data_IF_459803848208
#
_entry.id   IF_459803848208
#
_cell.length_a   1.000
_cell.length_b   1.000
_cell.length_c   1.000
_cell.angle_alpha   90.00
_cell.angle_beta   90.00
_cell.angle_gamma   90.00
#
_symmetry.space_group_name_H-M   'P 1'
#
loop_
_entity.id
_entity.type
_entity.pdbx_description
1 polymer ?
#
# COMPACT_ATOMS: atom_id res chain seq x y z
N UNK A 1 -14.62 52.81 38.81
CA UNK A 1 -15.73 52.51 36.93
C UNK A 1 -15.24 53.62 36.55
N UNK A 2 -13.51 53.71 35.74
CA UNK A 2 -13.23 54.31 34.69
C UNK A 2 -14.25 54.59 33.85
N UNK A 3 -14.90 56.33 33.80
CA UNK A 3 -15.59 56.76 32.26
C UNK A 3 -14.57 56.30 31.30
N UNK A 4 -15.04 55.19 30.55
CA UNK A 4 -14.23 55.03 29.25
C UNK A 4 -15.20 56.70 28.13
N UNK A 5 -14.43 57.37 28.06
CA UNK A 5 -14.51 58.13 27.07
C UNK A 5 -14.78 57.42 25.90
N UNK A 6 -16.25 57.84 25.34
CA UNK A 6 -16.92 57.71 23.68
C UNK A 6 -16.52 58.23 22.98
N UNK A 7 -16.14 58.53 21.62
CA UNK A 7 -15.68 58.83 20.66
C UNK A 7 -16.50 59.19 19.67
N UNK A 8 -16.91 60.46 19.50
CA UNK A 8 -18.39 60.19 18.57
C UNK A 8 -18.99 59.69 17.48
N UNK A 9 -17.92 58.40 16.90
CA UNK A 9 -17.91 57.61 16.43
C UNK A 9 -19.12 56.27 17.11
N UNK A 10 -18.86 56.44 18.29
CA UNK A 10 -19.09 55.03 19.11
C UNK A 10 -20.37 55.43 19.41
N UNK A 11 -21.02 56.14 19.09
CA UNK A 11 -22.85 56.89 19.26
C UNK A 11 -22.93 56.03 18.02
N UNK A 12 -22.38 55.52 16.90
CA UNK A 12 -22.93 54.77 16.00
C UNK A 12 -23.45 53.12 15.91
N UNK A 13 -22.83 52.66 17.33
CA UNK A 13 -23.61 51.14 17.65
C UNK A 13 -24.55 51.49 18.63
N UNK A 14 -25.84 52.45 19.07
CA UNK A 14 -26.66 52.59 19.79
C UNK A 14 -28.18 51.88 19.52
N UNK A 15 -27.75 51.57 18.22
CA UNK A 15 -28.94 50.34 17.38
C UNK A 15 -28.61 49.13 18.15
N UNK A 16 -28.03 48.72 17.98
CA UNK A 16 -27.71 47.34 18.95
C UNK A 16 -28.97 46.31 19.72
N UNK A 17 -29.21 45.47 19.73
CA UNK A 17 -30.06 44.65 20.92
C UNK A 17 -29.21 45.49 22.07
N UNK A 18 -30.04 45.20 23.33
CA UNK A 18 -29.31 45.62 24.88
C UNK A 18 -28.31 44.59 25.18
N UNK A 19 -28.09 43.25 24.77
CA UNK A 19 -27.29 42.08 25.12
C UNK A 19 -26.27 42.15 24.15
N UNK A 20 -25.68 42.83 22.63
CA UNK A 20 -24.76 42.90 21.74
C UNK A 20 -23.95 44.20 22.26
N UNK A 21 -25.16 45.25 22.70
CA UNK A 21 -24.90 46.39 23.22
C UNK A 21 -23.86 46.40 24.45
N UNK A 22 -24.12 45.40 25.48
CA UNK A 22 -23.09 45.22 26.78
C UNK A 22 -21.94 44.24 26.50
N UNK A 23 -22.43 43.48 25.66
CA UNK A 23 -21.10 42.57 25.06
C UNK A 23 -19.76 43.60 24.31
N UNK A 24 -20.48 44.31 23.72
CA UNK A 24 -19.70 45.31 22.70
C UNK A 24 -18.96 46.20 23.68
N UNK A 25 -19.79 46.76 24.62
CA UNK A 25 -19.11 47.71 25.70
C UNK A 25 -17.59 46.95 26.61
N UNK A 26 -18.44 45.61 27.03
CA UNK A 26 -17.18 45.11 27.66
C UNK A 26 -16.05 45.02 26.78
N UNK A 27 -16.03 44.53 25.47
CA UNK A 27 -15.13 44.06 24.42
C UNK A 27 -14.08 45.38 24.70
N UNK A 28 -14.87 46.61 23.98
CA UNK A 28 -14.29 47.94 23.95
C UNK A 28 -13.32 48.32 25.44
N UNK A 29 -14.11 48.01 26.27
CA UNK A 29 -12.87 47.87 27.53
C UNK A 29 -12.16 47.49 27.92
N UNK A 30 -12.13 45.88 27.15
CA UNK A 30 -11.08 45.05 27.15
C UNK A 30 -9.69 45.58 26.18
N UNK A 31 -10.33 46.00 25.12
CA UNK A 31 -9.42 46.51 23.92
C UNK A 31 -8.96 47.67 24.16
N UNK A 32 -9.35 48.76 25.25
CA UNK A 32 -8.90 49.54 25.60
C UNK A 32 -7.41 49.84 26.73
N UNK A 33 -7.68 48.74 27.21
CA UNK A 33 -6.74 48.14 28.46
C UNK A 33 -5.58 47.13 27.62
N UNK A 34 -5.67 47.04 26.61
CA UNK A 34 -4.81 46.51 25.54
C UNK A 34 -3.85 47.50 25.11
N UNK A 35 -4.43 48.55 24.15
CA UNK A 35 -4.39 49.35 23.40
C UNK A 35 -5.50 50.74 23.13
N UNK A 36 -4.71 51.77 24.20
CA UNK A 36 -5.64 52.81 24.17
C UNK A 36 -5.60 54.06 22.95
N UNK A 37 -4.69 53.46 22.09
CA UNK A 37 -4.99 54.16 20.45
C UNK A 37 -5.69 53.80 19.53
N UNK A 38 -5.89 52.32 20.34
CA UNK A 38 -7.61 51.34 19.31
C UNK A 38 -8.79 52.26 19.43
N UNK A 39 -9.26 52.78 20.37
CA UNK A 39 -10.40 53.67 20.08
C UNK A 39 -9.93 55.20 19.84
N UNK A 40 -9.19 55.49 19.11
CA UNK A 40 -9.32 57.54 18.85
C UNK A 40 -9.56 57.37 17.55
N UNK A 41 -9.87 56.37 16.61
CA UNK A 41 -10.94 56.41 15.59
C UNK A 41 -10.91 55.16 15.40
N UNK A 42 -12.29 55.32 14.27
CA UNK A 42 -12.81 53.74 13.78
C UNK A 42 -11.95 53.10 12.86
N UNK A 43 -10.85 53.60 12.09
CA UNK A 43 -9.80 52.86 11.35
C UNK A 43 -8.99 52.59 11.98
N UNK A 44 -8.21 53.27 13.05
CA UNK A 44 -7.63 52.28 14.30
C UNK A 44 -8.47 51.46 14.93
N UNK A 45 -9.59 51.33 15.07
CA UNK A 45 -9.88 49.88 15.52
C UNK A 45 -10.30 48.99 14.72
N UNK A 46 -10.62 49.03 13.90
CA UNK A 46 -10.30 47.86 12.53
C UNK A 46 -9.26 47.68 12.43
N UNK A 47 -8.20 48.68 12.47
CA UNK A 47 -6.90 48.09 12.27
C UNK A 47 -6.12 47.21 13.24
N UNK A 48 -6.28 47.60 14.68
CA UNK A 48 -6.34 47.01 15.84
C UNK A 48 -6.95 45.08 15.86
N UNK A 49 -8.31 45.39 15.65
CA UNK A 49 -9.13 43.91 15.95
C UNK A 49 -8.50 43.17 14.59
N UNK A 50 -8.52 43.93 13.16
CA UNK A 50 -7.87 42.91 12.22
C UNK A 50 -5.68 42.39 12.63
N UNK A 51 -5.77 42.93 13.40
CA UNK A 51 -4.21 42.61 14.08
C UNK A 51 -3.96 41.76 15.20
N UNK A 52 -5.56 42.09 16.20
CA UNK A 52 -6.16 40.68 16.82
C UNK A 52 -6.35 39.21 16.05
N UNK A 53 -7.03 39.29 15.30
CA UNK A 53 -7.86 38.04 14.46
C UNK A 53 -6.47 38.05 13.78
N UNK A 54 -5.39 38.21 13.50
CA UNK A 54 -4.56 37.60 12.79
C UNK A 54 -3.46 37.63 13.57
N UNK A 55 -3.04 37.45 14.51
CA UNK A 55 -2.67 37.27 15.99
C UNK A 55 -3.04 35.53 16.80
N UNK A 56 -4.30 35.68 17.17
CA UNK A 56 -5.48 34.58 17.12
C UNK A 56 -5.17 33.43 15.90
N UNK A 57 -5.42 33.95 14.80
CA UNK A 57 -5.26 33.33 13.49
C UNK A 57 -3.58 32.25 13.65
N UNK A 58 -2.78 32.88 14.00
CA UNK A 58 -1.28 32.63 13.37
C UNK A 58 -1.26 31.45 14.84
N UNK A 59 -1.91 31.82 16.11
CA UNK A 59 -1.53 30.97 17.25
C UNK A 59 -2.44 29.83 17.01
N UNK A 60 -3.69 29.89 16.66
CA UNK A 60 -4.19 28.37 16.37
C UNK A 60 -4.02 27.37 15.01
N UNK A 61 -3.07 28.56 14.22
CA UNK A 61 -2.58 27.91 12.92
C UNK A 61 -1.19 27.11 13.77
N UNK A 62 -0.27 27.16 14.34
CA UNK A 62 1.01 26.90 14.95
C UNK A 62 0.53 25.73 15.73
N UNK A 63 -0.70 25.49 17.04
CA UNK A 63 -1.14 24.51 17.36
C UNK A 63 -1.94 23.50 16.58
N UNK A 64 -2.26 24.05 15.53
CA UNK A 64 -3.06 23.21 14.57
C UNK A 64 -1.73 22.33 13.69
N UNK A 65 -0.41 22.92 13.01
CA UNK A 65 0.59 22.03 12.73
C UNK A 65 0.93 21.42 13.92
N UNK A 66 1.48 21.69 14.67
CA UNK A 66 1.84 20.82 15.87
C UNK A 66 1.13 19.43 15.84
N UNK A 67 -0.61 19.64 15.88
CA UNK A 67 -1.75 18.38 15.98
C UNK A 67 -1.50 17.35 14.69
N UNK A 68 -1.51 18.33 13.22
CA UNK A 68 -1.31 17.73 12.08
C UNK A 68 -0.01 17.11 11.58
N UNK A 69 1.19 17.26 12.70
CA UNK A 69 2.53 16.95 11.73
C UNK A 69 2.21 16.17 12.80
N UNK A 70 1.93 15.66 14.18
CA UNK A 70 2.53 14.60 15.30
C UNK A 70 2.81 13.23 14.63
N UNK A 71 3.81 12.47 14.80
CA UNK A 71 4.05 10.96 13.98
C UNK A 71 2.89 10.46 13.77
N UNK A 72 2.64 9.90 15.29
CA UNK A 72 1.72 9.17 15.56
C UNK A 72 -0.10 9.85 14.35
N UNK A 73 -0.49 11.34 14.34
CA UNK A 73 -1.93 11.55 13.77
C UNK A 73 -1.41 11.36 12.56
N UNK A 74 -0.29 11.83 11.78
CA UNK A 74 0.21 11.81 10.51
C UNK A 74 -0.06 10.12 10.15
N UNK A 75 0.37 9.42 10.92
CA UNK A 75 0.63 7.80 10.70
C UNK A 75 -1.02 7.72 10.57
N UNK A 76 -1.99 7.85 11.63
CA UNK A 76 -3.57 7.36 11.41
C UNK A 76 -4.07 8.50 10.76
N UNK A 77 -3.83 9.60 10.26
CA UNK A 77 -4.70 10.17 9.29
C UNK A 77 -4.18 9.29 7.72
N UNK A 78 -2.89 9.07 7.55
CA UNK A 78 -2.23 8.14 6.02
C UNK A 78 -3.37 6.77 5.97
N UNK A 79 -3.52 5.98 6.98
CA UNK A 79 -3.91 5.03 6.78
C UNK A 79 -5.27 5.05 6.88
N UNK A 80 -5.99 6.03 7.52
CA UNK A 80 -7.44 6.28 6.79
C UNK A 80 -7.77 6.90 5.70
N UNK A 81 -7.17 7.66 5.22
CA UNK A 81 -7.22 7.87 3.72
C UNK A 81 -6.85 6.95 2.68
N UNK A 82 -5.96 6.06 2.75
CA UNK A 82 -5.71 5.02 1.88
C UNK A 82 -6.94 3.91 1.72
N UNK A 83 -7.08 3.67 3.33
CA UNK A 83 -8.21 2.85 3.66
C UNK A 83 -9.63 3.75 2.93
N UNK A 84 -9.81 4.55 3.09
CA UNK A 84 -11.25 5.19 2.04
C UNK A 84 -10.55 5.26 0.77
N UNK A 85 -9.59 5.49 0.62
CA UNK A 85 -8.96 5.18 -0.95
C UNK A 85 -9.32 4.15 -1.81
N UNK A 86 -9.13 2.82 -0.65
CA UNK A 86 -9.34 1.03 -1.29
C UNK A 86 -11.19 1.56 -1.61
N UNK A 87 -11.65 1.63 -0.56
CA UNK A 87 -13.07 1.45 0.29
C UNK A 87 -14.29 2.39 -0.76
N UNK A 88 -13.15 3.61 -1.69
CA UNK A 88 -14.40 4.01 -2.55
C UNK A 88 -13.95 3.84 -3.95
N UNK A 89 -13.06 3.10 -4.58
CA UNK A 89 -12.67 2.34 -5.96
C UNK A 89 -13.85 1.90 -6.61
N UNK A 90 -13.76 2.15 -8.50
CA UNK A 90 -15.21 1.86 -8.58
C UNK A 90 -15.27 -0.23 -8.93
N UNK A 91 -15.06 -0.61 -8.10
CA UNK A 91 -15.10 -2.25 -8.08
C UNK A 91 -16.16 -2.83 -7.60
N UNK A 92 -16.45 -4.12 -7.40
CA UNK A 92 -17.60 -4.98 -6.69
C UNK A 92 -16.85 -5.40 -5.69
N UNK A 93 -17.53 -4.66 -4.72
CA UNK A 93 -16.74 -5.11 -3.55
C UNK A 93 -17.61 -6.76 -2.72
N UNK A 94 -18.90 -7.53 -3.49
CA UNK A 94 -19.14 -8.91 -3.34
C UNK A 94 -17.86 -9.47 -4.37
N UNK A 95 -17.07 -9.26 -5.44
CA UNK A 95 -16.13 -10.45 -5.62
C UNK A 95 -14.70 -9.90 -5.44
N UNK A 96 -14.81 -8.62 -4.75
CA UNK A 96 -13.02 -8.51 -4.34
C UNK A 96 -13.58 -8.05 -2.69
N UNK A 97 -13.32 -8.69 -1.87
CA UNK A 97 -13.47 -7.94 -0.56
C UNK A 97 -12.20 -7.88 0.06
N UNK A 98 -12.03 -6.69 1.01
CA UNK A 98 -11.44 -5.77 1.87
C UNK A 98 -11.81 -6.51 3.35
N UNK A 99 -10.43 -6.89 3.64
CA UNK A 99 -10.75 -7.11 5.27
C UNK A 99 -9.16 -6.43 6.04
N UNK A 100 -9.67 -5.46 7.33
CA UNK A 100 -8.82 -5.14 8.13
C UNK A 100 -8.40 -5.76 9.41
N UNK A 101 -7.34 -5.53 9.41
CA UNK A 101 -6.64 -6.04 10.67
C UNK A 101 -6.14 -5.32 11.69
N UNK A 102 -6.66 -4.92 12.55
CA UNK A 102 -6.40 -3.78 13.63
C UNK A 102 -4.97 -5.00 14.67
N UNK A 103 -3.90 -4.61 14.26
CA UNK A 103 -2.44 -5.25 15.03
C UNK A 103 -1.79 -4.24 15.03
N UNK A 104 -1.04 -3.93 15.75
CA UNK A 104 0.77 -3.16 16.11
C UNK A 104 1.52 -3.60 15.01
N UNK A 105 2.89 -3.38 14.84
CA UNK A 105 4.05 -4.02 14.38
C UNK A 105 4.75 -4.40 15.16
N UNK A 106 4.77 -4.11 16.93
CA UNK A 106 5.02 -4.68 17.99
C UNK A 106 4.55 -6.30 18.09
N UNK A 107 3.06 -6.39 18.35
CA UNK A 107 2.11 -7.21 17.95
C UNK A 107 2.55 -8.06 17.06
N UNK A 108 2.55 -7.93 15.69
CA UNK A 108 3.13 -8.64 14.50
C UNK A 108 4.17 -9.27 14.98
N UNK A 109 5.80 -8.64 14.99
CA UNK A 109 6.90 -9.15 15.54
C UNK A 109 6.79 -10.04 16.72
N UNK A 110 6.24 -9.48 17.21
CA UNK A 110 6.03 -10.79 19.01
C UNK A 110 5.33 -11.95 18.56
N UNK A 111 4.32 -11.87 17.64
CA UNK A 111 3.60 -13.14 17.50
C UNK A 111 4.72 -14.41 16.37
N UNK A 112 5.21 -13.37 15.42
CA UNK A 112 6.11 -14.47 14.74
C UNK A 112 7.33 -14.84 14.91
N UNK A 113 8.18 -13.73 16.13
CA UNK A 113 9.18 -14.07 16.43
C UNK A 113 8.89 -15.07 17.74
N UNK A 114 7.92 -15.11 18.50
CA UNK A 114 7.71 -15.85 19.67
C UNK A 114 7.18 -17.70 19.17
N UNK A 115 6.66 -17.32 18.24
CA UNK A 115 5.89 -18.96 17.63
C UNK A 115 6.92 -19.70 17.39
N UNK A 116 7.19 -21.02 17.98
CA UNK A 116 7.70 -22.47 17.83
C UNK A 116 7.93 -22.43 16.32
N UNK A 117 6.77 -22.69 15.41
CA UNK A 117 6.89 -22.68 13.87
C UNK A 117 5.54 -21.71 13.40
N UNK A 118 6.18 -20.88 12.34
CA UNK A 118 4.86 -20.72 11.23
C UNK A 118 3.59 -20.91 11.40
N UNK A 119 3.15 -22.08 11.39
CA UNK A 119 2.41 -22.62 11.81
C UNK A 119 1.39 -22.16 13.38
N UNK A 120 2.11 -22.08 13.58
CA UNK A 120 1.66 -21.63 15.16
C UNK A 120 1.30 -20.61 15.64
N UNK A 121 1.90 -19.27 14.77
CA UNK A 121 1.49 -18.19 15.00
C UNK A 121 -0.16 -17.34 14.67
N UNK A 122 -0.39 -16.88 15.61
CA UNK A 122 -1.79 -16.16 15.50
C UNK A 122 -2.20 -15.40 13.88
N UNK A 123 -1.37 -14.93 13.50
CA UNK A 123 -1.73 -14.46 11.78
C UNK A 123 -1.38 -15.94 11.02
N UNK A 124 -0.82 -16.71 11.37
CA UNK A 124 -1.17 -18.08 10.48
C UNK A 124 -2.64 -18.59 10.64
N UNK A 125 -2.87 -18.59 11.75
CA UNK A 125 -4.41 -19.34 12.16
C UNK A 125 -5.30 -18.24 11.41
N UNK A 126 -5.11 -17.35 11.93
CA UNK A 126 -6.19 -16.41 10.94
C UNK A 126 -6.00 -16.28 9.84
N UNK A 127 -4.84 -16.53 8.94
CA UNK A 127 -4.73 -16.46 7.29
C UNK A 127 -4.85 -17.54 6.73
N UNK A 128 -3.84 -18.45 7.48
CA UNK A 128 -3.97 -19.91 6.74
C UNK A 128 -4.97 -20.88 7.13
N UNK A 129 -5.16 -21.07 8.68
CA UNK A 129 -6.05 -22.20 9.02
C UNK A 129 -7.92 -21.53 8.49
N UNK A 130 -7.99 -20.05 9.75
CA UNK A 130 -9.67 -19.87 9.23
C UNK A 130 -10.25 -20.02 7.84
N UNK A 131 -9.18 -19.43 6.85
CA UNK A 131 -9.32 -18.46 5.60
C UNK A 131 -8.76 -19.36 4.27
N UNK A 132 -7.99 -20.35 4.20
CA UNK A 132 -7.44 -21.13 2.96
C UNK A 132 -7.62 -22.62 3.33
N UNK A 133 -7.61 -22.95 5.10
CA UNK A 133 -7.54 -24.46 5.55
C UNK A 133 -8.94 -24.93 5.45
N UNK A 134 -9.90 -23.67 5.87
CA UNK A 134 -11.31 -24.38 6.00
C UNK A 134 -12.20 -24.24 4.98
N UNK A 135 -13.01 -25.49 5.26
CA UNK A 135 -14.39 -25.57 4.38
C UNK A 135 -14.97 -23.91 3.97
N UNK A 136 -15.20 -22.85 2.94
CA UNK A 136 -15.95 -21.68 2.94
C UNK A 136 -15.24 -20.95 3.42
N UNK A 137 -14.07 -20.95 3.38
CA UNK A 137 -13.05 -20.10 3.74
C UNK A 137 -12.88 -19.36 2.44
N UNK A 138 -12.80 -17.80 2.74
CA UNK A 138 -11.98 -17.02 1.60
C UNK A 138 -10.59 -16.63 1.75
N UNK A 139 -9.92 -17.61 0.67
CA UNK A 139 -7.95 -17.13 0.94
C UNK A 139 -7.59 -15.56 0.62
N UNK A 140 -6.92 -15.34 1.70
CA UNK A 140 -6.20 -13.86 0.50
C UNK A 140 -5.71 -13.49 -0.43
N UNK A 141 -5.77 -12.70 -1.78
CA UNK A 141 -5.18 -12.41 -2.63
C UNK A 141 -3.56 -11.69 -2.10
N UNK A 142 -3.67 -10.98 -1.19
CA UNK A 142 -2.73 -10.18 -0.62
C UNK A 142 -2.60 -9.38 0.46
N UNK A 143 -1.88 -9.48 1.07
CA UNK A 143 -1.85 -8.62 2.64
C UNK A 143 -1.03 -7.06 2.22
N UNK A 144 -1.60 -5.68 2.80
CA UNK A 144 -0.71 -5.20 2.72
C UNK A 144 -0.38 -4.53 4.23
N UNK A 145 0.94 -4.31 4.35
CA UNK A 145 0.98 -3.67 6.04
C UNK A 145 1.63 -2.45 5.71
N UNK A 146 0.72 -1.44 6.65
CA UNK A 146 0.79 0.06 6.72
C UNK A 146 1.82 0.42 7.45
N UNK A 147 2.62 -0.35 8.35
CA UNK A 147 3.70 0.09 9.13
C UNK A 147 5.35 -0.03 8.35
N UNK A 148 5.62 0.74 8.59
CA UNK A 148 7.19 1.20 7.38
C UNK A 148 8.08 0.11 8.03
N UNK A 149 8.85 -0.60 7.32
CA UNK A 149 10.16 -1.19 8.07
C UNK A 149 11.84 -0.78 8.06
N UNK A 150 12.19 -0.79 8.56
CA UNK A 150 13.74 -0.01 8.77
C UNK A 150 14.57 -1.06 8.14
N UNK A 151 15.60 -0.68 7.97
CA UNK A 151 17.07 -1.23 7.26
C UNK A 151 17.63 -2.06 9.09
N UNK A 152 17.54 -0.62 9.66
CA UNK A 152 18.46 -0.97 10.76
C UNK A 152 18.07 -1.03 11.77
N UNK A 153 18.45 -1.98 13.11
CA UNK A 153 18.39 -2.65 14.06
C UNK A 153 17.36 -1.08 14.87
N UNK A 154 16.56 -0.96 15.46
CA UNK A 154 16.15 -0.27 16.15
C UNK A 154 16.61 -0.57 17.97
N UNK A 155 17.57 -0.04 18.37
CA UNK A 155 17.94 -0.23 19.77
C UNK A 155 17.11 -0.02 20.82
N UNK A 156 15.67 0.58 20.69
CA UNK A 156 14.96 0.53 21.71
C UNK A 156 13.51 -0.34 20.90
N UNK A 157 13.84 -1.27 19.86
CA UNK A 157 13.08 -2.03 19.12
C UNK A 157 12.91 -3.49 20.13
N UNK A 158 12.29 -3.89 20.39
CA UNK A 158 12.76 -5.57 20.92
C UNK A 158 13.01 -6.65 19.56
N UNK A 159 12.62 -6.27 18.39
CA UNK A 159 12.41 -7.08 17.41
C UNK A 159 13.37 -6.35 16.31
N UNK A 160 14.10 -7.26 15.38
CA UNK A 160 14.96 -6.52 14.17
C UNK A 160 13.64 -6.90 13.14
N UNK A 161 13.60 -5.15 12.27
CA UNK A 161 12.19 -5.82 11.28
C UNK A 161 12.19 -6.39 10.35
N UNK A 162 13.80 -6.55 9.37
CA UNK A 162 14.28 -7.48 8.38
C UNK A 162 13.49 -8.87 9.01
N UNK A 163 14.34 -9.08 10.28
CA UNK A 163 14.43 -10.84 10.37
C UNK A 163 12.69 -10.98 10.80
N UNK A 164 11.79 -10.17 11.12
CA UNK A 164 10.35 -10.06 11.18
C UNK A 164 9.67 -10.71 9.55
N UNK A 165 10.32 -9.59 8.86
CA UNK A 165 9.51 -9.70 7.79
C UNK A 165 10.04 -10.98 6.95
N UNK A 166 11.78 -11.84 7.45
CA UNK A 166 12.32 -13.06 6.59
C UNK A 166 10.95 -13.92 7.34
N UNK A 167 10.68 -13.90 8.47
CA UNK A 167 9.42 -14.46 9.18
C UNK A 167 8.17 -14.69 8.53
N UNK A 168 7.42 -13.34 8.06
CA UNK A 168 6.76 -13.10 7.73
C UNK A 168 6.65 -13.05 6.16
N UNK A 169 7.27 -13.78 5.57
CA UNK A 169 7.83 -14.08 3.70
C UNK A 169 7.54 -15.76 3.48
N UNK A 170 8.28 -16.33 5.32
CA UNK A 170 7.71 -17.84 5.51
C UNK A 170 6.22 -18.16 5.34
N UNK A 171 5.85 -16.78 6.67
CA UNK A 171 4.33 -17.46 6.37
C UNK A 171 3.19 -17.27 5.47
N UNK A 172 3.78 -16.04 4.42
CA UNK A 172 3.11 -15.82 2.85
C UNK A 172 3.26 -17.06 1.96
N UNK A 173 4.79 -17.75 2.36
CA UNK A 173 4.88 -18.73 1.31
C UNK A 173 3.68 -19.80 1.98
N UNK A 174 3.49 -19.99 3.16
CA UNK A 174 3.05 -21.34 3.64
C UNK A 174 1.33 -21.03 3.36
N UNK A 175 0.94 -19.55 3.54
CA UNK A 175 -0.28 -19.02 3.32
C UNK A 175 -1.14 -19.10 1.69
N UNK A 176 0.24 -18.96 0.74
CA UNK A 176 0.06 -18.73 -0.42
C UNK A 176 -0.29 -17.29 -0.55
N UNK A 177 0.45 -16.29 0.09
CA UNK A 177 -0.41 -15.26 0.37
C UNK A 177 0.61 -13.91 0.07
N UNK A 178 1.01 -13.16 -0.84
CA UNK A 178 1.96 -12.01 -1.09
C UNK A 178 1.65 -11.05 -0.12
N UNK A 179 2.72 -10.61 0.41
CA UNK A 179 2.64 -9.23 1.38
C UNK A 179 3.25 -7.94 0.97
N UNK A 180 2.68 -7.05 1.42
CA UNK A 180 3.44 -5.62 0.43
C UNK A 180 3.39 -4.91 1.49
N UNK A 181 4.94 -3.91 1.79
CA UNK A 181 5.28 -3.44 2.61
C UNK A 181 5.51 -1.91 2.22
N UNK A 182 6.34 -1.21 2.87
CA UNK A 182 6.97 0.32 2.58
C UNK A 182 8.02 0.28 3.18
N UNK A 183 9.33 1.00 2.40
CA UNK A 183 10.57 1.33 3.55
C UNK A 183 10.02 2.02 4.02
N UNK A 184 10.69 2.61 5.65
CA UNK A 184 11.06 3.81 6.21
C UNK A 184 11.73 4.63 5.52
N UNK A 185 11.27 6.25 6.01
CA UNK A 185 12.24 7.49 5.38
C UNK A 185 13.80 7.21 5.48
N UNK A 186 14.57 6.60 6.40
CA UNK A 186 15.49 6.44 6.91
C UNK A 186 15.97 4.75 6.35
N UNK A 187 15.07 4.07 5.45
CA UNK A 187 15.42 2.71 5.07
C UNK A 187 17.30 3.02 4.40
N UNK A 188 17.35 3.96 4.07
CA UNK A 188 18.50 4.36 3.62
C UNK A 188 19.88 4.73 3.91
N UNK A 189 19.79 4.99 5.24
CA UNK A 189 20.48 5.63 6.65
C UNK A 189 20.33 6.85 6.26
N UNK A 190 20.12 7.99 5.65
CA UNK A 190 19.92 8.85 5.63
C UNK A 190 18.12 9.93 5.13
N UNK A 191 17.57 10.72 6.24
CA UNK A 191 16.00 11.06 5.79
C UNK A 191 16.27 12.09 4.83
N UNK A 192 16.21 12.02 3.87
CA UNK A 192 16.38 12.93 2.55
C UNK A 192 15.85 12.20 1.21
N UNK A 193 14.70 12.74 0.39
CA UNK A 193 14.35 12.61 -1.08
C UNK A 193 15.13 12.29 -1.95
N UNK A 194 16.04 13.94 -1.61
CA UNK A 194 16.73 14.21 -3.16
C UNK A 194 17.98 13.10 -3.56
N UNK A 195 18.29 12.81 -2.47
CA UNK A 195 19.67 11.64 -2.99
C UNK A 195 19.16 10.30 -3.04
N UNK A 196 17.80 10.06 -2.98
CA UNK A 196 17.30 8.73 -3.81
C UNK A 196 17.40 9.04 -5.55
N UNK A 197 17.61 9.73 -6.40
CA UNK A 197 17.72 10.16 -7.13
C UNK A 197 19.27 9.61 -7.64
N UNK A 198 20.52 9.32 -6.80
CA UNK A 198 21.71 8.96 -6.95
C UNK A 198 21.92 7.37 -6.73
N UNK A 199 21.86 6.81 -8.22
CA UNK A 199 22.40 5.07 -8.45
C UNK A 199 23.37 4.87 -7.54
N UNK A 200 24.46 5.52 -7.71
CA UNK A 200 25.81 4.91 -7.23
C UNK A 200 25.87 4.74 -6.05
N UNK A 201 25.08 5.83 -5.18
CA UNK A 201 25.32 5.89 -3.38
C UNK A 201 24.44 4.81 -2.81
N UNK A 202 23.00 4.81 -3.64
CA UNK A 202 22.46 3.63 -3.16
C UNK A 202 23.03 2.51 -3.46
N UNK A 203 23.63 2.07 -4.46
CA UNK A 203 23.93 0.86 -4.86
C UNK A 203 25.17 0.24 -3.99
N UNK A 204 26.08 1.52 -3.39
CA UNK A 204 27.11 1.60 -2.47
C UNK A 204 26.16 1.03 -0.84
N UNK A 205 25.40 1.87 -0.69
CA UNK A 205 24.54 1.46 0.47
C UNK A 205 23.98 0.10 0.87
N UNK A 206 23.08 -0.25 -0.16
CA UNK A 206 22.78 -1.59 -0.40
C UNK A 206 23.83 -2.71 -0.27
N UNK A 207 25.21 -2.35 -0.51
CA UNK A 207 26.20 -3.46 -1.05
C UNK A 207 27.12 -3.31 0.79
N UNK A 208 26.30 -2.33 1.31
CA UNK A 208 27.73 -2.55 2.49
C UNK A 208 27.24 -3.65 3.52
N UNK A 209 28.11 -3.53 4.74
CA UNK A 209 28.33 -4.81 5.54
C UNK A 209 27.10 -4.23 6.41
N UNK A 210 26.25 -2.74 6.32
CA UNK A 210 25.63 -2.59 7.18
C UNK A 210 23.98 -3.46 7.09
N UNK A 211 23.80 -3.72 5.46
CA UNK A 211 22.64 -4.48 5.17
C UNK A 211 22.98 -5.40 4.60
N UNK A 212 23.78 -6.52 5.17
CA UNK A 212 23.87 -8.00 5.20
C UNK A 212 22.38 -8.50 5.46
N UNK A 213 21.70 -8.10 6.75
CA UNK A 213 20.58 -8.74 6.67
C UNK A 213 19.18 -8.46 5.61
N UNK A 214 19.49 -7.39 5.17
CA UNK A 214 18.50 -7.33 3.64
C UNK A 214 19.45 -8.31 2.76
N UNK A 215 20.72 -8.54 2.33
CA UNK A 215 20.82 -9.19 1.30
C UNK A 215 20.35 -10.80 1.50
N UNK A 216 20.88 -10.99 2.86
CA UNK A 216 20.52 -12.40 3.65
C UNK A 216 19.02 -12.69 3.38
N UNK A 217 17.83 -11.62 3.90
CA UNK A 217 16.63 -12.05 3.43
C UNK A 217 16.04 -11.92 1.88
N UNK A 218 17.43 -11.16 1.16
CA UNK A 218 16.89 -11.24 -0.54
C UNK A 218 17.43 -12.68 -0.88
N UNK A 219 18.10 -13.82 -0.71
CA UNK A 219 18.58 -14.52 -1.11
C UNK A 219 18.08 -15.94 -0.78
N UNK A 220 17.08 -15.84 0.23
CA UNK A 220 15.87 -16.45 0.49
C UNK A 220 14.66 -16.81 -0.46
N UNK A 221 14.08 -17.92 -0.91
CA UNK A 221 13.59 -18.03 -1.63
C UNK A 221 11.86 -17.71 -1.05
N UNK A 222 11.54 -17.44 -0.28
CA UNK A 222 10.20 -17.22 0.27
C UNK A 222 10.14 -15.72 0.28
N UNK A 223 11.41 -14.88 0.17
CA UNK A 223 11.49 -12.98 -0.10
C UNK A 223 10.76 -13.25 -1.53
N UNK A 224 10.30 -14.28 -2.62
CA UNK A 224 9.42 -14.05 -3.33
C UNK A 224 7.62 -13.37 -3.34
N UNK A 225 7.51 -13.52 -2.14
CA UNK A 225 6.22 -13.37 -1.42
C UNK A 225 6.24 -12.14 -1.07
N UNK A 226 7.22 -11.10 -0.91
CA UNK A 226 7.10 -9.83 0.17
C UNK A 226 7.64 -9.11 -1.35
N UNK A 227 6.63 -7.71 -1.49
CA UNK A 227 7.58 -6.50 -2.03
C UNK A 227 7.70 -5.36 -1.03
N UNK A 228 8.14 -4.93 -1.50
CA UNK A 228 8.68 -3.33 -0.96
C UNK A 228 8.04 -2.17 -2.08
N UNK A 229 7.57 -1.53 -1.98
CA UNK A 229 6.50 -0.48 -2.87
C UNK A 229 6.99 0.92 -2.16
N UNK A 230 7.61 1.65 -3.26
CA UNK A 230 8.20 3.28 -3.05
C UNK A 230 7.76 3.80 -4.21
N UNK A 231 8.35 5.09 -4.21
CA UNK A 231 8.33 6.32 -2.71
C UNK A 231 7.40 6.37 -2.30
N UNK A 232 7.17 7.27 -1.08
CA UNK A 232 6.27 7.80 -0.32
C UNK A 232 5.21 8.45 -1.43
N UNK A 233 3.76 8.31 -1.32
CA UNK A 233 2.65 9.09 -2.64
C UNK A 233 2.21 10.26 -1.54
N UNK A 234 1.78 11.46 -1.75
CA UNK A 234 1.04 12.22 -1.23
C UNK A 234 -0.88 11.64 -1.26
N UNK A 235 -1.27 11.60 0.20
CA UNK A 235 -2.30 11.35 0.49
C UNK A 235 -2.94 12.66 0.48
N UNK A 236 -2.49 13.55 1.43
CA UNK A 236 -3.45 14.65 1.49
C UNK A 236 -2.26 16.08 0.87
N UNK A 237 -3.05 16.52 0.04
CA UNK A 237 -1.87 18.30 -0.49
C UNK A 237 -2.51 18.78 1.34
N UNK A 238 -1.36 19.63 1.16
CA UNK A 238 -1.35 20.88 2.45
C UNK A 238 -2.64 22.00 2.03
N UNK A 239 -3.04 21.83 3.20
CA UNK A 239 -4.11 22.87 3.26
C UNK A 239 -3.72 24.34 3.29
N UNK A 240 -4.25 24.91 2.37
CA UNK A 240 -4.14 26.37 1.59
C UNK A 240 -5.55 27.20 1.96
N UNK A 241 -4.86 28.60 2.58
CA UNK A 241 -6.62 29.21 2.83
C UNK A 241 -7.63 28.34 3.28
N UNK A 242 -7.56 27.47 4.29
CA UNK A 242 -8.73 26.51 4.86
C UNK A 242 -10.00 27.63 5.57
N UNK A 243 -10.75 27.47 5.68
CA UNK A 243 -11.32 28.12 6.38
C UNK A 243 -12.65 27.63 7.22
N UNK A 244 -11.70 26.83 8.12
CA UNK A 244 -12.11 26.58 9.51
C UNK A 244 -12.61 26.89 10.98
N UNK A 245 -13.20 27.88 10.71
CA UNK A 245 -13.68 29.08 11.95
C UNK A 245 -11.99 30.06 11.61
N UNK A 246 -11.04 29.86 11.40
CA UNK A 246 -10.04 31.12 11.23
C UNK A 246 -9.37 30.51 9.82
N UNK A 247 -8.60 31.40 9.39
CA UNK A 247 -7.59 31.14 7.97
C UNK A 247 -6.08 30.03 8.50
N UNK A 248 -6.51 29.06 7.90
CA UNK A 248 -5.19 28.10 8.39
C UNK A 248 -4.28 28.15 6.93
N UNK A 249 -3.23 28.05 7.02
CA UNK A 249 -2.33 27.82 5.83
C UNK A 249 -1.00 26.83 6.59
N UNK A 250 -1.12 25.33 6.13
CA UNK A 250 -0.31 24.46 6.44
C UNK A 250 1.22 24.81 6.06
N UNK A 251 2.14 24.68 7.21
CA UNK A 251 3.44 25.20 6.68
C UNK A 251 4.66 24.03 6.16
N UNK A 252 3.86 22.68 6.09
CA UNK A 252 4.67 21.66 5.20
C UNK A 252 4.24 21.12 4.21
N UNK A 253 4.42 20.30 3.31
CA UNK A 253 4.63 19.80 2.23
C UNK A 253 3.31 18.86 2.26
N UNK A 254 2.13 18.84 3.32
CA UNK A 254 0.92 18.13 3.28
C UNK A 254 1.27 16.59 3.72
N UNK A 255 0.57 15.47 3.85
CA UNK A 255 0.73 14.53 4.04
C UNK A 255 1.27 13.50 3.13
N UNK A 256 2.25 12.52 3.19
CA UNK A 256 2.63 11.55 2.55
C UNK A 256 2.62 10.67 3.36
N UNK A 257 2.81 9.33 2.32
CA UNK A 257 2.07 7.80 3.36
C UNK A 257 2.42 6.91 1.97
N UNK A 258 2.52 5.57 2.51
CA UNK A 258 2.02 4.18 2.10
C UNK A 258 2.28 3.99 0.74
N UNK A 259 2.39 4.33 -0.13
CA UNK A 259 2.37 4.29 -1.92
C UNK A 259 1.99 2.14 -2.40
N UNK A 260 2.04 1.37 -1.18
CA UNK A 260 1.07 0.20 -1.33
C UNK A 260 0.04 0.19 -1.27
N UNK A 261 -1.00 1.49 -0.88
CA UNK A 261 -2.36 1.91 -0.99
C UNK A 261 -2.40 1.55 -2.27
N UNK A 262 -1.95 2.23 -3.30
CA UNK A 262 -2.00 2.31 -4.94
C UNK A 262 -1.31 1.21 -5.81
N UNK A 263 -0.77 0.49 -4.89
CA UNK A 263 -0.12 -0.87 -5.82
C UNK A 263 -1.84 -1.58 -5.37
N UNK A 264 -2.21 -1.68 -4.45
CA UNK A 264 -3.42 -2.46 -3.92
C UNK A 264 -4.65 -2.05 -5.04
N UNK A 265 -4.58 -1.05 -5.12
CA UNK A 265 -5.55 -0.07 -5.56
C UNK A 265 -5.69 -0.64 -7.26
N UNK A 266 -4.57 -0.63 -7.48
CA UNK A 266 -4.06 -1.16 -9.41
C UNK A 266 -4.41 -2.30 -8.85
N UNK A 267 -4.14 -3.29 -8.76
CA UNK A 267 -4.55 -5.03 -8.13
C UNK A 267 -6.26 -4.71 -7.95
N UNK A 268 -6.49 -4.57 -7.21
CA UNK A 268 -8.34 -4.47 -7.45
C UNK A 268 -9.03 -4.29 -8.48
N UNK A 269 -8.33 -3.03 -9.41
CA UNK A 269 -8.98 -2.18 -10.63
C UNK A 269 -8.81 -3.38 -11.34
N UNK A 270 -7.32 -4.11 -11.53
CA UNK A 270 -7.41 -4.68 -12.68
C UNK A 270 -8.00 -6.38 -12.77
N UNK A 271 -8.32 -6.92 -11.33
CA UNK A 271 -8.53 -7.79 -10.96
C UNK A 271 -10.21 -7.40 -11.31
N UNK A 272 -11.01 -6.42 -10.92
CA UNK A 272 -12.46 -6.01 -11.69
C UNK A 272 -12.51 -5.93 -12.70
N UNK A 273 -11.56 -6.16 -14.09
CA UNK A 273 -11.16 -5.63 -15.04
C UNK A 273 -11.32 -7.02 -15.80
N UNK A 274 -10.36 -7.72 -15.25
CA UNK A 274 -10.50 -9.38 -15.93
C UNK A 274 -10.92 -10.66 -15.30
N UNK A 275 -10.92 -10.16 -14.06
CA UNK A 275 -11.16 -11.56 -13.34
C UNK A 275 -10.00 -12.13 -12.38
N UNK A 276 -8.73 -11.06 -12.94
CA UNK A 276 -7.33 -12.12 -12.84
C UNK A 276 -6.58 -10.52 -12.20
N UNK A 277 -4.94 -11.13 -11.86
CA UNK A 277 -3.96 -10.01 -11.48
C UNK A 277 -3.56 -9.59 -13.25
N UNK A 278 -4.26 -9.15 -13.90
CA UNK A 278 -3.99 -8.98 -15.08
C UNK A 278 -2.79 -8.09 -15.42
N UNK A 279 -2.70 -6.76 -15.76
CA UNK A 279 -1.41 -5.84 -16.04
C UNK A 279 -1.43 -4.74 -14.99
N UNK A 280 -0.54 -5.39 -13.90
CA UNK A 280 0.31 -4.19 -12.66
C UNK A 280 1.11 -2.68 -13.22
N UNK A 281 1.53 -3.54 -14.87
CA UNK A 281 2.58 -2.71 -15.29
C UNK A 281 1.37 -1.45 -16.13
N UNK A 282 2.46 -0.76 -16.45
CA UNK A 282 2.11 0.57 -17.67
C UNK A 282 1.49 -0.39 -19.11
N UNK A 283 0.51 0.14 -19.76
CA UNK A 283 0.54 -0.86 -21.36
C UNK A 283 0.88 0.52 -21.92
N UNK A 284 1.21 0.04 -23.20
CA UNK A 284 2.06 0.51 -23.72
C UNK A 284 0.76 1.04 -24.90
N UNK A 285 -0.30 0.62 -25.48
CA UNK A 285 -0.84 0.98 -26.40
C UNK A 285 -2.36 1.94 -25.35
N UNK A 286 -2.50 1.38 -24.19
CA UNK A 286 -3.53 1.72 -23.56
C UNK A 286 -3.11 2.73 -21.82
N UNK A 287 -2.35 3.90 -21.83
CA UNK A 287 -2.31 4.81 -21.04
C UNK A 287 -2.71 4.63 -19.67
N UNK A 288 -3.83 4.30 -19.59
CA UNK A 288 -5.28 4.43 -18.16
C UNK A 288 -5.13 2.89 -18.20
N UNK A 289 -4.72 1.84 -18.31
CA UNK A 289 -4.55 0.84 -17.89
C UNK A 289 -3.22 0.55 -17.05
N UNK A 290 -3.35 -0.19 -15.31
CA UNK A 290 -2.30 -0.15 -14.78
C UNK A 290 -1.63 1.23 -13.78
N UNK A 291 -2.45 2.70 -14.57
CA UNK A 291 -1.98 3.51 -14.14
C UNK A 291 -2.48 3.83 -12.78
N UNK A 292 -1.89 4.98 -11.84
CA UNK A 292 -2.30 5.16 -10.25
C UNK A 292 -3.50 5.92 -10.58
N UNK A 293 -4.98 6.10 -9.83
CA UNK A 293 -5.46 6.65 -9.93
C UNK A 293 -5.19 7.65 -8.49
N UNK A 294 -5.85 9.05 -8.23
CA UNK A 294 -5.64 9.64 -7.36
C UNK A 294 -6.89 9.08 -6.64
N UNK A 295 -6.76 8.72 -5.19
CA UNK A 295 -7.52 8.19 -4.42
C UNK A 295 -8.08 9.46 -3.65
N UNK A 296 -7.52 10.18 -3.46
CA UNK A 296 -8.10 11.36 -2.59
C UNK A 296 -8.33 12.71 -3.19
N UNK A 297 -9.96 12.26 -4.10
CA UNK A 297 -10.93 13.90 -4.00
C UNK A 297 -11.37 14.29 -3.03
N UNK A 298 -10.91 15.22 -2.54
CA UNK A 298 -11.15 16.38 -2.26
C UNK A 298 -12.11 17.16 -2.91
N UNK A 299 -13.37 17.90 -2.50
CA UNK A 299 -14.31 18.28 -3.01
C UNK A 299 -14.03 19.28 -4.20
N UNK A 300 -12.48 19.99 -4.57
CA UNK A 300 -12.05 20.84 -5.28
C UNK A 300 -11.80 20.04 -7.00
N UNK A 301 -12.80 20.87 -7.88
CA UNK A 301 -13.20 20.41 -8.97
C UNK A 301 -11.63 20.24 -9.95
N UNK A 302 -10.45 20.38 -9.37
CA UNK A 302 -9.48 19.92 -9.86
C UNK A 302 -8.93 18.58 -9.63
N UNK A 303 -8.72 17.76 -10.96
CA UNK A 303 -8.35 16.36 -10.77
C UNK A 303 -6.87 16.66 -10.52
N UNK A 304 -6.26 16.38 -8.72
CA UNK A 304 -5.47 16.35 -8.48
C UNK A 304 -4.54 15.32 -8.54
N UNK A 305 -3.49 15.52 -9.31
CA UNK A 305 -2.65 14.31 -9.87
C UNK A 305 -1.87 13.92 -8.59
N UNK A 306 -1.56 12.39 -9.27
CA UNK A 306 -0.61 11.49 -8.14
C UNK A 306 0.71 12.52 -7.79
N UNK A 307 0.94 12.85 -6.46
CA UNK A 307 2.34 13.15 -6.17
C UNK A 307 3.05 12.25 -6.04
N UNK A 308 4.64 11.76 -5.86
CA UNK A 308 5.79 11.23 -5.18
C UNK A 308 6.57 12.23 -4.30
N UNK A 309 7.33 11.48 -3.11
CA UNK A 309 7.83 12.37 -2.44
C UNK A 309 8.96 12.63 -3.30
N UNK A 310 9.63 11.41 -4.00
CA UNK A 310 10.68 11.53 -4.41
C UNK A 310 9.92 11.21 -6.54
N UNK A 311 10.43 11.54 -6.88
CA UNK A 311 9.88 11.41 -8.48
C UNK A 311 10.89 10.55 -9.08
N UNK A 312 10.57 9.44 -9.71
CA UNK A 312 11.23 8.16 -9.85
C UNK A 312 11.02 8.29 -11.61
N UNK A 313 12.28 8.45 -12.33
CA UNK A 313 11.84 8.22 -13.70
C UNK A 313 12.44 7.04 -14.62
N UNK A 314 12.33 6.24 -15.54
CA UNK A 314 13.16 4.99 -16.53
C UNK A 314 14.01 4.51 -16.03
N UNK A 315 15.38 5.20 -15.71
CA UNK A 315 16.53 4.15 -15.36
C UNK A 315 16.60 4.02 -13.81
N UNK A 316 16.20 5.01 -13.49
CA UNK A 316 15.95 4.97 -11.95
C UNK A 316 15.26 4.25 -11.19
N UNK A 317 13.79 3.98 -11.58
CA UNK A 317 12.83 2.78 -11.54
C UNK A 317 13.77 1.87 -12.21
N UNK A 318 13.88 1.44 -13.02
CA UNK A 318 14.47 0.09 -13.45
C UNK A 318 15.63 -0.29 -12.29
N UNK A 319 16.64 0.53 -11.74
CA UNK A 319 17.33 0.26 -10.94
C UNK A 319 16.77 -0.34 -9.81
N UNK A 320 15.97 0.32 -8.69
CA UNK A 320 14.77 0.28 -7.71
C UNK A 320 14.40 -1.27 -7.87
N UNK A 321 13.62 -1.64 -9.25
CA UNK A 321 13.11 -2.61 -9.67
C UNK A 321 14.08 -3.96 -9.06
N UNK A 322 15.17 -4.25 -9.81
CA UNK A 322 16.25 -4.87 -10.10
C UNK A 322 16.90 -5.04 -8.04
N UNK A 323 16.74 -3.57 -7.66
CA UNK A 323 17.18 -3.93 -6.00
C UNK A 323 16.09 -4.32 -5.15
N UNK A 324 15.38 -5.19 -5.78
CA UNK A 324 14.37 -5.60 -4.83
C UNK A 324 13.07 -4.65 -4.32
N UNK A 325 12.63 -3.56 -5.29
CA UNK A 325 12.12 -2.70 -4.75
C UNK A 325 10.57 -2.63 -5.62
N UNK A 326 9.26 -1.46 -5.58
CA UNK A 326 8.38 -1.57 -6.46
C UNK A 326 7.95 -0.35 -6.55
N UNK A 327 9.27 0.39 -7.44
CA UNK A 327 8.69 1.91 -7.68
C UNK A 327 7.61 2.57 -8.29
N UNK A 328 7.28 3.09 -7.75
CA UNK A 328 6.15 4.31 -8.54
C UNK A 328 6.69 5.40 -8.87
N UNK A 329 6.54 5.16 -10.21
CA UNK A 329 6.92 5.89 -11.58
C UNK A 329 6.45 6.45 -12.31
N UNK A 330 6.59 8.07 -12.50
CA UNK A 330 6.68 8.83 -13.40
C UNK A 330 6.82 8.32 -14.68
N UNK A 331 5.37 9.03 -15.76
CA UNK A 331 5.38 8.67 -16.93
C UNK A 331 5.93 9.65 -17.39
N UNK A 332 6.97 10.01 -18.40
CA UNK A 332 7.79 10.94 -19.01
C UNK A 332 7.01 11.30 -20.24
N UNK A 333 5.71 10.80 -20.32
CA UNK A 333 5.11 10.86 -21.59
C UNK A 333 3.25 11.69 -21.18
N UNK A 334 3.33 11.85 -19.93
CA UNK A 334 1.92 12.22 -19.38
C UNK A 334 2.57 12.41 -18.00
N UNK A 335 1.72 13.27 -17.21
CA UNK A 335 1.85 13.30 -16.04
C UNK A 335 0.99 12.19 -14.89
N UNK A 336 0.94 10.59 -15.81
CA UNK A 336 0.55 9.93 -14.91
C UNK A 336 1.75 8.89 -14.01
N UNK A 337 1.04 8.22 -13.14
CA UNK A 337 2.11 7.38 -12.40
C UNK A 337 1.54 5.90 -12.81
N UNK A 338 2.99 4.74 -12.57
CA UNK A 338 2.89 4.07 -13.01
C UNK A 338 4.06 2.80 -12.05
N UNK A 339 3.35 1.27 -11.82
CA UNK A 339 4.43 0.73 -11.48
C UNK A 339 5.03 -0.21 -12.81
N UNK A 340 6.17 0.30 -13.07
CA UNK A 340 7.06 0.07 -13.98
C UNK A 340 7.81 -1.45 -13.77
N UNK A 341 7.77 -1.49 -12.89
CA UNK A 341 8.40 -3.00 -12.07
C UNK A 341 7.35 -3.32 -11.22
N UNK A 342 7.37 -4.43 -10.70
CA UNK A 342 6.86 -5.61 -9.55
C UNK A 342 7.33 -6.29 -9.11
N UNK A 343 8.84 -5.87 -9.04
CA UNK A 343 9.64 -7.30 -8.55
C UNK A 343 9.51 -7.28 -7.07
N UNK A 344 9.57 -8.28 -6.39
CA UNK A 344 9.44 -8.87 -4.98
C UNK A 344 11.09 -8.61 -4.37
N UNK A 345 11.35 -8.22 -3.45
CA UNK A 345 12.57 -8.45 -2.76
C UNK A 345 13.49 -9.55 -2.62
N UNK A 346 12.90 -10.89 -3.75
CA UNK A 346 13.99 -11.67 -3.43
C UNK A 346 14.77 -11.50 -4.82
N UNK A 347 16.10 -11.53 -4.20
CA UNK A 347 17.41 -11.05 -5.43
C UNK A 347 17.65 -12.77 -5.66
N UNK A 348 18.08 -13.10 -7.12
CA UNK A 348 18.19 -14.06 -7.59
C UNK A 348 19.50 -13.78 -8.84
N UNK A 349 19.91 -15.45 -9.84
CA UNK A 349 20.34 -15.15 -11.08
C UNK A 349 19.74 -14.82 -11.92
N UNK A 350 20.58 -14.13 -13.11
CA UNK A 350 20.22 -13.45 -13.86
C UNK A 350 19.40 -14.66 -15.34
N UNK A 351 19.38 -15.83 -14.51
CA UNK A 351 18.30 -16.41 -15.62
C UNK A 351 16.77 -15.89 -15.92
N UNK A 352 16.45 -15.99 -16.83
CA UNK A 352 14.87 -15.41 -17.32
C UNK A 352 14.02 -16.02 -16.70
N UNK A 353 13.84 -17.37 -16.62
CA UNK A 353 13.25 -18.15 -15.45
C UNK A 353 12.77 -17.55 -13.95
N UNK A 354 13.80 -17.23 -13.54
CA UNK A 354 13.86 -16.35 -12.27
C UNK A 354 13.60 -15.14 -12.35
N UNK A 355 13.77 -14.38 -13.39
CA UNK A 355 13.33 -13.05 -13.40
C UNK A 355 11.21 -13.35 -13.44
N UNK A 356 11.12 -14.50 -13.89
CA UNK A 356 9.90 -14.47 -14.04
C UNK A 356 9.29 -14.83 -12.56
N UNK A 357 9.95 -15.74 -11.98
CA UNK A 357 9.87 -15.63 -10.88
C UNK A 357 9.92 -14.76 -9.35
N UNK A 358 10.43 -13.49 -9.77
CA UNK A 358 10.91 -12.14 -8.89
C UNK A 358 9.28 -11.34 -9.02
N UNK A 359 8.66 -12.01 -9.55
CA UNK A 359 7.55 -10.58 -10.06
C UNK A 359 6.75 -11.08 -9.14
N UNK A 360 6.54 -10.46 -8.17
CA UNK A 360 4.62 -10.33 -6.95
C UNK A 360 3.60 -10.24 -8.16
N UNK A 361 3.79 -9.83 -9.19
CA UNK A 361 2.17 -10.25 -10.60
C UNK A 361 2.13 -11.85 -10.16
N UNK A 362 3.72 -12.51 -10.77
CA UNK A 362 3.61 -14.37 -11.04
C UNK A 362 3.54 -14.63 -9.48
N UNK A 363 3.46 -14.44 -8.41
CA UNK A 363 3.51 -14.53 -7.31
C UNK A 363 2.20 -14.66 -6.68
N UNK A 364 0.58 -13.63 -6.95
CA UNK A 364 -0.52 -13.24 -6.84
C UNK A 364 -1.27 -14.20 -7.67
N UNK A 365 -0.96 -14.38 -9.23
CA UNK A 365 -1.26 -15.10 -10.12
C UNK A 365 -0.88 -17.11 -9.63
N UNK A 366 0.07 -17.06 -9.55
CA UNK A 366 0.38 -18.27 -9.12
C UNK A 366 -0.67 -18.92 -7.68
N UNK A 367 -0.75 -18.21 -6.62
CA UNK A 367 -1.21 -18.30 -4.83
C UNK A 367 -2.83 -18.32 -5.64
N UNK A 368 -2.92 -17.66 -6.75
CA UNK A 368 -4.51 -17.81 -7.08
C UNK A 368 -5.03 -18.79 -7.45
N UNK A 369 -3.84 -19.49 -8.40
CA UNK A 369 -4.35 -20.60 -8.81
C UNK A 369 -4.45 -21.83 -8.25
N UNK A 370 -3.23 -21.85 -7.08
CA UNK A 370 -3.16 -22.69 -5.91
C UNK A 370 -4.17 -22.91 -5.15
N UNK A 371 -4.93 -21.70 -4.67
CA UNK A 371 -5.96 -21.59 -3.97
C UNK A 371 -7.53 -22.38 -4.58
N UNK A 372 -7.52 -21.93 -5.90
CA UNK A 372 -8.37 -22.81 -6.87
C UNK A 372 -8.19 -24.27 -6.40
N UNK A 373 -6.96 -25.08 -7.37
CA UNK A 373 -6.58 -25.73 -7.20
C UNK A 373 -7.07 -26.64 -5.66
N UNK A 374 -6.72 -25.99 -4.48
CA UNK A 374 -6.82 -26.63 -3.45
C UNK A 374 -8.60 -26.56 -2.96
N UNK A 375 -9.37 -25.56 -3.59
CA UNK A 375 -10.58 -25.89 -3.58
C UNK A 375 -11.07 -27.01 -4.22
N UNK A 376 -10.46 -27.16 -5.24
CA UNK A 376 -10.98 -28.16 -6.24
C UNK A 376 -10.66 -29.67 -6.12
N UNK A 377 -9.59 -30.02 -5.31
CA UNK A 377 -9.03 -31.02 -5.12
C UNK A 377 -10.33 -31.19 -3.22
N UNK A 378 -10.17 -30.59 -2.38
CA UNK A 378 -10.82 -30.91 -1.28
C UNK A 378 -12.23 -30.97 -1.36
N UNK A 379 -13.04 -30.60 -2.52
CA UNK A 379 -14.33 -30.84 -3.18
C UNK A 379 -14.37 -32.36 -3.81
N UNK A 380 -13.29 -32.83 -4.41
CA UNK A 380 -12.84 -34.21 -5.17
C UNK A 380 -12.26 -35.14 -3.85
N UNK A 381 -11.71 -34.26 -2.94
CA UNK A 381 -11.75 -35.85 -1.80
C UNK A 381 -13.20 -36.83 -1.58
N UNK A 382 -12.14 -38.06 -1.80
CA UNK A 382 -13.26 -39.68 -2.00
C UNK A 382 -13.97 -39.80 -3.25
N UNK A 383 -13.85 -38.59 -3.83
CA UNK A 383 -14.38 -38.98 -5.31
C UNK A 383 -13.70 -40.05 -6.48
N UNK A 384 -12.55 -39.35 -6.35
CA UNK A 384 -11.67 -40.41 -7.31
C UNK A 384 -10.46 -41.84 -6.54
N UNK A 385 -10.75 -42.62 -7.61
CA UNK A 385 -10.32 -44.03 -7.29
C UNK A 385 -9.00 -44.52 -7.74
N UNK A 386 -8.34 -43.43 -8.90
CA UNK A 386 -6.92 -43.62 -9.36
C UNK A 386 -6.19 -42.28 -9.52
N UNK A 387 -4.91 -41.86 -9.30
CA UNK A 387 -4.30 -40.74 -9.27
C UNK A 387 -4.80 -40.34 -11.07
N UNK A 388 -5.07 -41.42 -12.26
CA UNK A 388 -5.05 -41.22 -13.23
C UNK A 388 -6.50 -40.65 -13.62
N UNK A 389 -7.60 -40.60 -12.96
CA UNK A 389 -8.94 -40.00 -13.20
C UNK A 389 -8.72 -38.31 -12.29
N UNK A 390 -7.91 -38.22 -11.70
CA UNK A 390 -7.36 -37.17 -10.64
C UNK A 390 -7.05 -36.14 -11.78
N UNK A 391 -6.10 -36.75 -12.51
CA UNK A 391 -4.94 -35.86 -13.52
C UNK A 391 -6.09 -35.49 -14.43
N UNK A 392 -6.73 -36.60 -15.51
CA UNK A 392 -7.64 -36.03 -16.16
C UNK A 392 -8.60 -34.87 -16.08
N UNK A 393 -9.05 -35.16 -14.64
CA UNK A 393 -9.96 -33.94 -14.40
C UNK A 393 -9.61 -32.55 -14.18
N UNK A 394 -8.40 -32.67 -13.35
CA UNK A 394 -7.46 -30.71 -13.02
C UNK A 394 -6.82 -31.07 -14.27
N UNK A 395 -6.73 -31.79 -15.03
CA UNK A 395 -5.84 -30.97 -16.08
C UNK A 395 -7.65 -30.31 -17.43
N UNK A 396 -8.87 -30.55 -17.50
CA UNK A 396 -9.28 -30.61 -18.18
C UNK A 396 -9.91 -28.92 -17.15
N UNK A 397 -9.93 -28.98 -15.89
CA UNK A 397 -10.19 -27.62 -15.26
C UNK A 397 -8.90 -26.84 -15.24
N UNK A 398 -7.71 -26.62 -15.30
CA UNK A 398 -6.96 -25.68 -15.54
C UNK A 398 -6.59 -25.30 -17.01
N UNK A 399 -7.25 -26.02 -18.07
CA UNK A 399 -7.19 -25.82 -19.36
C UNK A 399 -7.77 -24.54 -19.69
N UNK A 400 -9.02 -24.15 -19.01
CA UNK A 400 -10.15 -23.22 -19.01
C UNK A 400 -9.42 -22.11 -18.39
N UNK A 401 -8.17 -21.97 -17.88
CA UNK A 401 -7.14 -20.39 -17.55
C UNK A 401 -6.38 -20.36 -18.78
N UNK A 402 -6.08 -21.50 -19.90
CA UNK A 402 -4.96 -21.25 -20.43
C UNK A 402 -5.17 -20.80 -22.05
N UNK A 403 -4.91 -20.13 -22.52
CA UNK A 403 -5.12 -19.63 -24.40
C UNK A 403 -4.00 -20.58 -25.05
N UNK A 404 -4.60 -21.23 -25.55
CA UNK A 404 -3.87 -21.97 -26.72
C UNK A 404 -3.60 -20.90 -28.58
N UNK A 405 -4.17 -19.65 -28.18
CA UNK A 405 -3.98 -19.05 -29.32
C UNK A 405 -2.67 -18.06 -29.63
N UNK A 406 -1.85 -18.97 -30.37
CA UNK A 406 -0.65 -17.85 -30.55
C UNK A 406 -0.67 -16.09 -30.64
N UNK A 407 -1.61 -15.72 -31.32
CA UNK A 407 -1.95 -14.27 -32.07
C UNK A 407 -3.32 -13.82 -31.20
N UNK A 408 -3.63 -14.17 -30.01
CA UNK A 408 -4.52 -13.03 -29.55
C UNK A 408 -4.38 -12.00 -29.43
N UNK A 409 -5.13 -10.72 -29.25
CA UNK A 409 -5.37 -9.33 -28.76
C UNK A 409 -4.83 -9.09 -27.39
N UNK A 410 -4.67 -8.51 -26.70
CA UNK A 410 -3.68 -8.33 -25.65
C UNK A 410 -5.20 -8.60 -24.56
N UNK A 411 -6.81 -8.19 -24.70
CA UNK A 411 -7.60 -7.92 -24.24
C UNK A 411 -7.74 -9.49 -23.88
N UNK A 412 -7.50 -10.54 -24.85
CA UNK A 412 -8.05 -11.95 -24.51
C UNK A 412 -6.87 -12.43 -23.82
N UNK A 413 -5.27 -11.89 -24.19
CA UNK A 413 -4.19 -12.54 -23.22
C UNK A 413 -4.75 -12.07 -21.73
N UNK A 414 -5.32 -11.20 -21.68
CA UNK A 414 -5.67 -10.94 -20.38
C UNK A 414 -6.39 -11.68 -19.44
N UNK A 415 -7.16 -12.11 -19.95
CA UNK A 415 -8.68 -12.81 -19.34
C UNK A 415 -8.05 -14.46 -19.60
N UNK A 416 -6.81 -14.58 -19.99
CA UNK A 416 -6.22 -16.43 -19.87
C UNK A 416 -4.94 -15.90 -19.40
N UNK A 417 -4.65 -16.21 -18.01
CA UNK A 417 -3.45 -15.79 -17.24
C UNK A 417 -2.12 -17.01 -17.48
N UNK A 418 -2.24 -18.28 -17.95
CA UNK A 418 -1.61 -19.05 -18.64
C UNK A 418 -1.36 -18.96 -20.47
N UNK A 419 -0.04 -19.00 -20.28
CA UNK A 419 0.32 -19.32 -21.61
C UNK A 419 0.15 -20.77 -22.15
N UNK A 420 0.42 -21.76 -20.92
CA UNK A 420 1.07 -23.51 -20.75
C UNK A 420 0.63 -23.60 -18.81
N UNK A 421 0.09 -24.48 -19.50
CA UNK A 421 -0.42 -25.39 -17.56
C UNK A 421 -0.37 -27.46 -18.08
N UNK A 422 0.18 -27.60 -16.98
CA UNK A 422 0.58 -29.42 -17.35
C UNK A 422 0.21 -29.46 -15.71
N UNK A 423 -0.59 -30.82 -15.54
CA UNK A 423 -0.92 -30.88 -14.36
C UNK A 423 -0.64 -32.32 -14.23
N UNK A 424 0.24 -33.24 -13.37
CA UNK A 424 0.53 -34.21 -13.07
C UNK A 424 0.55 -35.38 -11.52
N UNK A 425 -0.38 -35.92 -11.30
CA UNK A 425 -0.70 -36.39 -10.43
C UNK A 425 -0.21 -38.07 -9.99
N UNK A 426 0.70 -38.01 -9.02
CA UNK A 426 1.47 -39.84 -8.67
C UNK A 426 0.67 -39.99 -7.17
N UNK A 427 0.73 -40.82 -6.89
CA UNK A 427 0.39 -41.35 -5.51
C UNK A 427 1.67 -41.24 -4.56
N UNK A 428 1.19 -40.55 -3.43
CA UNK A 428 2.08 -40.49 -2.84
C UNK A 428 3.22 -41.52 -1.82
N UNK A 429 4.43 -41.20 -2.01
CA UNK A 429 5.27 -42.19 -1.49
C UNK A 429 5.21 -42.67 0.27
N UNK A 430 4.58 -41.47 0.63
CA UNK A 430 4.59 -41.04 2.08
C UNK A 430 3.34 -41.60 3.08
N UNK A 431 2.66 -41.85 2.18
CA UNK A 431 0.96 -41.87 2.60
C UNK A 431 0.58 -42.92 1.88
N UNK A 432 -0.15 -44.02 2.04
CA UNK A 432 -0.76 -44.95 1.21
C UNK A 432 -2.26 -44.31 0.73
N UNK A 433 -2.93 -44.01 -0.14
CA UNK A 433 -3.75 -43.57 -0.17
C UNK A 433 -3.88 -41.96 -0.97
N UNK A 434 -3.09 -41.39 -0.40
CA UNK A 434 -2.56 -39.69 -0.83
C UNK A 434 -1.91 -39.85 -2.04
N UNK A 435 -2.64 -38.33 -2.69
CA UNK A 435 -1.98 -38.07 -4.05
C UNK A 435 -0.95 -36.88 -3.77
N UNK A 436 -0.09 -37.21 -5.07
CA UNK A 436 0.62 -35.93 -5.04
C UNK A 436 0.47 -35.17 -6.43
N UNK A 437 -0.15 -34.04 -6.28
CA UNK A 437 -0.15 -33.25 -7.52
C UNK A 437 0.61 -32.17 -8.03
N UNK A 438 1.43 -32.51 -8.75
CA UNK A 438 2.38 -30.95 -9.43
C UNK A 438 2.02 -30.75 -10.72
N UNK A 439 1.68 -29.21 -10.21
CA UNK A 439 1.14 -27.83 -11.74
C UNK A 439 2.17 -27.73 -11.78
N UNK A 440 2.54 -27.53 -13.15
CA UNK A 440 3.77 -26.37 -14.04
C UNK A 440 2.72 -25.49 -14.73
N UNK A 441 2.79 -24.13 -14.49
CA UNK A 441 2.40 -23.27 -15.77
C UNK A 441 3.38 -22.36 -15.89
N UNK A 442 2.87 -21.96 -16.60
CA UNK A 442 3.76 -20.55 -17.62
C UNK A 442 3.03 -19.49 -17.55
N UNK A 443 3.13 -18.48 -16.93
CA UNK A 443 2.12 -17.32 -17.13
C UNK A 443 2.66 -16.67 -18.29
N UNK A 444 1.42 -16.16 -18.67
CA UNK A 444 1.16 -14.92 -19.89
C UNK A 444 2.05 -13.44 -19.35
N UNK A 445 2.88 -13.40 -20.06
CA UNK A 445 3.73 -12.03 -20.14
C UNK A 445 3.47 -11.53 -21.44
N UNK A 446 3.45 -10.29 -21.26
CA UNK A 446 3.12 -9.40 -22.25
C UNK A 446 4.19 -8.16 -22.24
N UNK A 447 4.77 -8.09 -21.99
CA UNK A 447 5.73 -7.00 -22.18
C UNK A 447 7.40 -7.28 -21.77
N UNK A 448 7.69 -8.72 -21.15
CA UNK A 448 9.08 -9.05 -20.87
C UNK A 448 8.48 -10.14 -21.68
N UNK A 449 9.72 -10.40 -22.69
CA UNK A 449 9.63 -11.52 -23.75
C UNK A 449 10.51 -12.85 -23.00
N UNK A 450 10.33 -12.49 -21.55
CA UNK A 450 10.83 -13.99 -20.64
C UNK A 450 9.76 -14.90 -20.68
N UNK A 451 10.12 -16.55 -20.99
CA UNK A 451 8.92 -16.83 -20.52
C UNK A 451 9.69 -18.06 -18.90
N UNK A 452 9.08 -17.98 -18.21
CA UNK A 452 9.29 -18.85 -16.82
C UNK A 452 8.30 -20.30 -16.34
N UNK A 453 8.92 -20.88 -15.99
CA UNK A 453 7.86 -21.81 -15.65
C UNK A 453 7.61 -21.95 -14.30
N UNK A 454 6.61 -22.12 -13.40
CA UNK A 454 6.13 -22.04 -11.63
C UNK A 454 6.06 -23.27 -11.77
N UNK A 455 6.31 -24.24 -10.83
CA UNK A 455 6.21 -25.53 -10.27
C UNK A 455 5.67 -25.15 -9.14
N UNK A 456 4.43 -25.49 -8.46
CA UNK A 456 3.86 -25.37 -7.32
C UNK A 456 3.43 -27.25 -7.01
N UNK A 457 3.95 -27.87 -6.11
CA UNK A 457 3.50 -28.94 -5.42
C UNK A 457 2.36 -29.30 -4.05
N UNK A 458 1.67 -29.85 -4.04
CA UNK A 458 0.54 -30.01 -3.01
C UNK A 458 0.28 -31.46 -3.09
N UNK A 459 0.64 -31.96 -1.80
CA UNK A 459 0.09 -33.27 -0.96
C UNK A 459 -1.45 -32.96 -0.66
N UNK A 460 -2.16 -34.05 -1.67
CA UNK A 460 -3.86 -34.22 -1.37
C UNK A 460 -4.08 -35.30 -0.33
N UNK A 461 -4.43 -34.78 0.67
CA UNK A 461 -4.59 -35.50 2.49
C UNK A 461 -5.91 -36.10 1.89
N UNK A 462 -6.03 -37.40 2.35
CA UNK A 462 -7.50 -38.07 2.59
C UNK A 462 -7.37 -37.43 4.18
N UNK A 463 -8.51 -36.80 4.31
CA UNK A 463 -9.12 -36.05 5.74
C UNK A 463 -9.47 -37.46 6.16
N UNK A 464 -8.63 -37.69 7.89
CA UNK A 464 -9.52 -38.55 8.19
C UNK A 464 -10.81 -38.23 9.23
#
# INVERSE_FOLDING_TARGET
MSKVYHSGWQTQFTQLDDKDSDFLQEALSLLSQVSRSALDSPDALITHVSRLIAEIDNKLSKQMDTLLHHPEFEALQTNWLGLQGLATLPVNYQRTQLKLLNMSWEEVSSDVNQAYSTKTSELYNKIGNQELNTLGGHPFGCLLFTQPIAADMDFESDYDDLFTVELLSRLGEATLCPMLFAPNRDFFVESGADWLSDINRIEKILASPDYQSWQSLRSKSSARFVGLVMPEMCMRTRYQNAKVGFIYNEKQNGLWGNAGFAFVSTIMREHQRVSWFGFLKSRWNDNNQGAVVNQNQSDSHFLIQPQTKVTLFGQLSTFYSRSGFIPLTKSPLSDKFYFNGNNSIWHNSESDNEKVLTQIQTSLMSCRIAHYLKVQVREMIGSFKTAAECELFLSQWIEKFSSNVAYANEETLSKYPLSFAKISVCDSDHHPGNFVCTLRIVPQYQYDHFSGEVVLTTELDEVA
#
